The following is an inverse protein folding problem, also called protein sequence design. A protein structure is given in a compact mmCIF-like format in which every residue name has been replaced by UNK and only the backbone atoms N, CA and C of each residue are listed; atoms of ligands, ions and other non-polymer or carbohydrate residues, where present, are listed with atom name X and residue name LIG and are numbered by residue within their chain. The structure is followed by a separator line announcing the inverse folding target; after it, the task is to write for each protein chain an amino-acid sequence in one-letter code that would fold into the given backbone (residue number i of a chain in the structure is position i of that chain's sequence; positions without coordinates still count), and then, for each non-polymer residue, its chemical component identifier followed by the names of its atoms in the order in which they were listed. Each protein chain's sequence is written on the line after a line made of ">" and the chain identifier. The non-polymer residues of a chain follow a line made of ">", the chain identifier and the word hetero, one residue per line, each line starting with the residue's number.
data_IF_900072132293
#
_entry.id   IF_900072132293
#
_cell.length_a   1.000
_cell.length_b   1.000
_cell.length_c   1.000
_cell.angle_alpha   90.00
_cell.angle_beta   90.00
_cell.angle_gamma   90.00
#
_symmetry.space_group_name_H-M   'P 1'
#
loop_
_entity.id
_entity.type
_entity.pdbx_description
1 polymer ?
#
# COMPACT_ATOMS: atom_id res chain seq x y z
N UNK A 1 2.44 31.41 10.70
CA UNK A 1 2.92 30.28 10.12
C UNK A 1 3.64 30.29 8.77
N UNK A 2 5.05 29.54 9.56
CA UNK A 2 5.73 30.19 8.10
C UNK A 2 6.06 28.60 6.88
N UNK A 3 5.31 28.97 6.08
CA UNK A 3 5.10 28.09 4.89
C UNK A 3 6.01 27.27 4.58
N UNK A 4 7.88 27.51 4.29
CA UNK A 4 8.66 26.97 4.05
C UNK A 4 8.83 25.61 4.78
N UNK A 5 8.64 25.80 6.30
CA UNK A 5 8.97 25.09 7.66
C UNK A 5 7.53 23.43 7.12
N UNK A 6 6.56 23.88 7.13
CA UNK A 6 5.43 23.06 6.64
C UNK A 6 5.92 22.30 5.29
N UNK A 7 5.94 22.57 4.74
CA UNK A 7 6.65 22.13 3.28
C UNK A 7 8.04 20.46 3.70
N UNK A 8 8.85 21.16 4.96
CA UNK A 8 9.81 19.89 4.85
C UNK A 8 9.29 19.26 5.68
N UNK A 9 8.44 19.71 6.59
CA UNK A 9 8.07 18.82 7.04
C UNK A 9 7.30 17.47 7.08
N UNK A 10 6.51 17.93 6.32
CA UNK A 10 5.51 17.60 4.99
C UNK A 10 6.15 16.24 4.58
N UNK A 11 7.38 16.60 3.62
CA UNK A 11 8.26 16.20 2.93
C UNK A 11 9.50 14.70 3.86
N UNK A 12 9.61 15.40 5.12
CA UNK A 12 10.36 14.45 6.18
C UNK A 12 9.50 13.01 6.34
N UNK A 13 8.03 13.73 6.73
CA UNK A 13 7.23 12.62 6.95
C UNK A 13 6.52 11.96 5.85
N UNK A 14 6.55 12.14 4.74
CA UNK A 14 6.30 11.40 3.43
C UNK A 14 7.60 10.52 3.21
N UNK A 15 8.98 10.83 3.73
CA UNK A 15 9.88 9.79 3.37
C UNK A 15 9.88 9.06 4.86
N UNK A 16 9.57 9.08 5.77
CA UNK A 16 9.31 8.82 7.15
C UNK A 16 8.61 7.21 6.90
N UNK A 17 7.10 7.60 5.90
CA UNK A 17 6.41 6.40 5.58
C UNK A 17 7.19 6.03 4.77
N UNK A 18 7.29 6.21 3.74
CA UNK A 18 7.78 5.31 2.90
C UNK A 18 9.00 4.17 3.37
N UNK A 19 10.02 4.86 4.38
CA UNK A 19 10.44 3.70 4.97
C UNK A 19 10.19 2.54 5.92
N UNK A 20 9.02 2.90 6.16
CA UNK A 20 8.21 1.95 6.91
C UNK A 20 7.55 1.13 6.03
N UNK A 21 6.52 1.10 4.95
CA UNK A 21 6.42 0.56 3.82
C UNK A 21 6.66 -0.16 3.29
N UNK A 22 8.61 0.21 3.19
CA UNK A 22 9.42 -0.76 2.31
C UNK A 22 9.92 -1.32 3.70
N UNK A 23 10.30 -1.33 4.76
CA UNK A 23 10.53 -2.21 5.81
C UNK A 23 9.10 -3.10 6.04
N UNK A 24 7.98 -2.84 5.48
CA UNK A 24 6.66 -3.68 6.16
C UNK A 24 7.04 -4.79 4.59
N UNK A 25 6.91 -4.16 3.58
CA UNK A 25 7.23 -5.22 2.55
C UNK A 25 8.41 -6.57 2.44
N UNK A 26 8.68 -6.06 2.93
CA UNK A 26 10.13 -6.93 3.37
C UNK A 26 9.62 -8.11 4.27
N UNK A 27 8.48 -8.48 4.98
CA UNK A 27 7.88 -9.33 5.76
C UNK A 27 6.79 -10.25 4.97
N UNK A 28 6.90 -9.97 3.68
CA UNK A 28 6.03 -10.76 2.80
C UNK A 28 7.08 -11.51 1.50
N UNK A 29 6.58 -12.84 1.42
CA UNK A 29 7.77 -13.83 1.12
C UNK A 29 7.77 -13.35 -0.54
N UNK A 30 6.55 -12.57 -1.23
CA UNK A 30 6.68 -12.36 -2.73
C UNK A 30 7.62 -11.21 -2.99
N UNK A 31 7.92 -10.93 -2.18
CA UNK A 31 9.11 -9.65 -2.25
C UNK A 31 10.38 -10.16 -1.82
N UNK A 32 11.27 -11.54 -1.43
CA UNK A 32 12.70 -12.13 -1.06
C UNK A 32 13.32 -11.95 -2.49
N UNK A 33 13.07 -11.52 -3.45
CA UNK A 33 13.40 -11.68 -4.62
C UNK A 33 14.36 -10.15 -4.51
N UNK A 34 13.64 -9.21 -4.07
CA UNK A 34 13.95 -7.92 -4.29
C UNK A 34 14.73 -7.29 -3.64
N UNK A 35 15.58 -6.43 -4.26
CA UNK A 35 16.67 -5.55 -3.09
C UNK A 35 16.42 -4.40 -2.76
N UNK A 36 16.68 -4.01 -1.78
CA UNK A 36 16.63 -3.01 -1.54
C UNK A 36 16.12 -1.80 -1.97
N UNK A 37 16.77 -1.37 -2.84
CA UNK A 37 16.35 -0.29 -3.87
C UNK A 37 15.32 -0.99 -4.82
N UNK A 38 15.05 -1.79 -5.25
CA UNK A 38 13.54 -2.27 -5.71
C UNK A 38 12.15 -2.00 -5.02
N UNK A 39 12.81 -2.31 -3.84
CA UNK A 39 11.37 -2.05 -2.58
C UNK A 39 11.40 -0.71 -2.68
N UNK A 40 12.24 0.16 -2.33
CA UNK A 40 12.07 1.59 -2.32
C UNK A 40 11.37 2.30 -3.57
N UNK A 41 11.96 1.81 -4.31
CA UNK A 41 11.19 2.22 -5.78
C UNK A 41 9.66 2.15 -5.89
N UNK A 42 9.67 0.89 -6.04
CA UNK A 42 8.05 0.05 -5.85
C UNK A 42 7.54 1.08 -4.82
N UNK A 43 7.99 1.33 -3.47
CA UNK A 43 7.12 2.05 -2.77
C UNK A 43 6.58 3.74 -2.59
N UNK A 44 8.14 4.06 -3.40
CA UNK A 44 7.68 5.36 -3.94
C UNK A 44 6.70 5.68 -4.98
N UNK A 45 6.83 4.50 -6.05
CA UNK A 45 5.58 4.60 -7.24
C UNK A 45 4.36 4.43 -6.55
N UNK A 46 4.15 3.69 -5.50
CA UNK A 46 2.86 2.97 -5.08
C UNK A 46 2.12 4.03 -4.34
N UNK A 47 0.64 3.95 -4.55
CA UNK A 47 0.52 5.16 -3.58
C UNK A 47 -0.73 3.83 -2.13
N UNK A 48 -0.42 4.69 -0.73
CA UNK A 48 -0.93 4.38 0.28
C UNK A 48 -2.11 4.67 0.36
N UNK A 49 -3.16 3.70 0.42
CA UNK A 49 -4.85 4.32 1.01
C UNK A 49 -5.00 3.25 2.20
N UNK A 50 -6.00 3.83 3.00
CA UNK A 50 -7.20 3.16 4.07
C UNK A 50 -8.13 3.41 4.30
N UNK A 51 -8.97 2.55 4.55
CA UNK A 51 -10.17 2.49 4.75
C UNK A 51 -10.59 1.97 5.94
N UNK A 52 -11.74 2.36 6.79
CA UNK A 52 -12.11 1.96 7.96
C UNK A 52 -13.22 1.14 7.79
N UNK A 53 -14.20 0.82 6.32
CA UNK A 53 -15.62 0.26 6.62
C UNK A 53 -14.96 -0.85 5.67
N UNK A 54 -16.33 -1.42 5.20
CA UNK A 54 -16.59 -2.67 4.52
C UNK A 54 -16.44 -2.68 3.10
N UNK A 55 -15.96 -1.92 2.79
CA UNK A 55 -15.66 -1.47 1.56
C UNK A 55 -15.37 -2.41 0.43
N UNK A 56 -15.49 -2.55 -0.56
CA UNK A 56 -15.05 -3.20 -1.65
C UNK A 56 -13.66 -2.47 -1.98
N UNK A 57 -12.81 -3.53 -2.08
CA UNK A 57 -11.44 -2.77 -2.52
C UNK A 57 -11.37 -2.78 -4.07
N UNK A 58 -11.43 -3.72 -4.81
CA UNK A 58 -12.36 -3.78 -6.52
C UNK A 58 -13.55 -5.00 -5.99
N UNK A 59 -14.07 -5.05 -7.41
CA UNK A 59 -15.55 -5.59 -7.60
C UNK A 59 -15.03 -7.49 -8.70
N UNK A 60 -16.05 -7.92 -8.71
CA UNK A 60 -15.83 -9.23 -9.40
C UNK A 60 -16.09 -8.08 -11.90
N UNK A 61 -15.42 -9.10 -12.22
CA UNK A 61 -15.60 -8.40 -13.55
C UNK A 61 -14.54 -6.94 -13.76
N UNK A 62 -13.91 -6.18 -12.81
CA UNK A 62 -13.20 -5.06 -12.93
C UNK A 62 -12.18 -5.26 -13.65
N UNK A 63 -11.88 -4.36 -14.84
CA UNK A 63 -10.53 -4.52 -15.60
C UNK A 63 -8.97 -4.22 -14.37
N UNK A 64 -8.39 -5.67 -14.50
CA UNK A 64 -7.29 -5.07 -13.78
C UNK A 64 -6.51 -3.55 -14.47
N UNK A 65 -6.29 -3.07 -13.65
CA UNK A 65 -5.52 -1.52 -13.69
C UNK A 65 -4.26 -1.55 -12.55
N UNK A 66 -4.79 -2.08 -11.72
CA UNK A 66 -3.77 -1.49 -10.62
C UNK A 66 -3.89 -3.60 -9.67
N UNK A 67 -2.78 -3.18 -8.94
CA UNK A 67 -2.33 -4.54 -7.98
C UNK A 67 -2.33 -3.86 -6.06
N UNK A 68 -3.16 -4.27 -5.34
CA UNK A 68 -2.62 -4.29 -4.09
C UNK A 68 -2.26 -4.78 -3.03
N UNK A 69 -1.37 -4.56 -2.23
CA UNK A 69 -1.12 -4.84 -1.06
C UNK A 69 -1.56 -4.70 0.15
N UNK A 70 -2.13 -5.74 0.82
CA UNK A 70 -2.58 -5.45 2.04
C UNK A 70 -1.39 -5.91 3.33
N UNK A 71 -1.65 -4.35 4.01
CA UNK A 71 0.08 -3.72 4.87
C UNK A 71 -0.74 -4.56 5.79
N UNK A 72 -1.95 -4.79 6.25
CA UNK A 72 -3.30 -4.70 7.58
C UNK A 72 -3.98 -4.63 7.37
N UNK A 73 -4.84 -5.46 8.51
CA UNK A 73 -6.60 -6.21 8.24
C UNK A 73 -6.21 -6.89 7.82
N UNK A 74 -7.80 -7.42 7.47
CA UNK A 74 -8.40 -8.38 6.37
C UNK A 74 -9.05 -8.41 5.38
N UNK A 75 -9.17 -8.81 4.27
CA UNK A 75 -10.59 -8.65 2.98
C UNK A 75 -10.75 -9.69 2.75
N UNK A 76 -11.73 -9.95 2.28
CA UNK A 76 -12.51 -11.35 2.46
C UNK A 76 -12.85 -11.51 0.62
N UNK A 77 -12.75 -12.21 0.26
CA UNK A 77 -12.72 -12.63 -1.24
C UNK A 77 -14.08 -13.49 -1.60
N UNK A 78 -14.62 -12.81 -2.79
CA UNK A 78 -16.24 -13.22 -3.15
C UNK A 78 -15.95 -13.23 -4.35
N UNK A 79 -16.47 -14.52 -4.96
CA UNK A 79 -16.61 -15.28 -6.38
C UNK A 79 -18.48 -15.23 -6.42
N UNK A 80 -18.94 -14.26 -7.01
CA UNK A 80 -20.69 -14.32 -7.10
C UNK A 80 -20.94 -13.43 -5.58
N UNK A 81 -21.92 -14.60 -4.82
CA UNK A 81 -22.00 -14.02 -3.86
C UNK A 81 -21.37 -14.71 -2.65
N UNK A 82 -20.56 -16.06 -2.69
CA UNK A 82 -19.75 -17.55 -1.91
C UNK A 82 -18.70 -16.48 -1.52
N UNK A 83 -18.10 -16.70 -0.14
CA UNK A 83 -17.07 -16.35 0.30
C UNK A 83 -15.52 -17.21 0.01
N UNK A 84 -14.78 -17.22 -0.39
CA UNK A 84 -13.75 -18.38 -0.79
C UNK A 84 -12.72 -17.80 -0.35
N UNK A 85 -12.02 -16.73 0.75
CA UNK A 85 -11.29 -16.33 1.69
C UNK A 85 -11.75 -15.70 2.69
#
# INVERSE_FOLDING_TARGET
>A
MNKHRTTRAADLAREQELEVDAARLREFAGFAKFSDADVRRLVRAAHRTSTSGPWPLILEQTPSDSCYILLSGQAAVYVGQDRVA
#
